data_IF_728975619680
#
_entry.id   IF_728975619680
#
_cell.length_a   1.000
_cell.length_b   1.000
_cell.length_c   1.000
_cell.angle_alpha   90.00
_cell.angle_beta   90.00
_cell.angle_gamma   90.00
#
_symmetry.space_group_name_H-M   'P 1'
#
loop_
_entity.id
_entity.type
_entity.pdbx_description
1 polymer ?
#
# COMPACT_ATOMS: atom_id res chain seq x y z
N UNK A 1 -4.85 7.70 22.97
CA UNK A 1 -4.55 6.06 22.22
C UNK A 1 -3.54 6.89 21.49
N UNK A 2 -2.83 5.85 20.73
CA UNK A 2 -1.78 6.24 19.94
C UNK A 2 -2.30 6.55 18.63
N UNK A 3 -1.87 6.95 17.36
CA UNK A 3 -2.57 6.99 16.52
C UNK A 3 -2.70 5.95 15.49
N UNK A 4 -3.93 5.49 15.23
CA UNK A 4 -4.63 4.46 14.50
C UNK A 4 -5.67 5.15 13.37
N UNK A 5 -3.99 4.90 11.80
CA UNK A 5 -4.49 5.57 10.46
C UNK A 5 -4.70 4.43 10.26
N UNK A 6 -6.17 4.84 8.96
CA UNK A 6 -6.69 4.14 7.86
C UNK A 6 -6.43 4.52 6.38
N UNK A 7 -5.54 4.32 5.31
CA UNK A 7 -5.55 4.81 4.00
C UNK A 7 -6.63 4.27 3.17
N UNK A 8 -7.65 4.82 2.77
CA UNK A 8 -9.09 4.62 2.42
C UNK A 8 -8.77 4.42 0.86
N UNK A 9 -9.06 4.45 -0.34
CA UNK A 9 -9.53 4.49 -1.73
C UNK A 9 -9.46 3.43 -2.53
N UNK A 10 -10.07 3.91 -4.01
CA UNK A 10 -9.88 2.49 -4.89
C UNK A 10 -8.62 2.00 -4.68
N UNK A 11 -8.50 1.09 -5.87
CA UNK A 11 -7.47 0.28 -6.13
C UNK A 11 -6.93 0.87 -7.58
N UNK A 12 -5.79 0.94 -6.99
CA UNK A 12 -4.78 1.66 -7.89
C UNK A 12 -4.12 3.25 -7.80
N UNK A 13 -5.09 3.71 -6.23
CA UNK A 13 -4.80 4.93 -6.32
C UNK A 13 -3.58 5.51 -5.34
N UNK A 14 -2.36 4.48 -4.94
CA UNK A 14 -1.28 4.21 -4.59
C UNK A 14 -1.21 4.45 -2.57
N UNK A 15 -2.28 3.96 -2.44
CA UNK A 15 -2.18 3.71 -0.96
C UNK A 15 -1.29 2.95 0.00
N UNK A 16 -0.53 1.88 -0.89
CA UNK A 16 0.43 0.84 -0.42
C UNK A 16 1.84 1.81 -0.59
N UNK A 17 1.98 2.93 -1.28
CA UNK A 17 2.67 3.32 -2.14
C UNK A 17 2.97 4.30 -0.78
N UNK A 18 2.13 5.20 -0.32
CA UNK A 18 1.95 6.14 0.41
C UNK A 18 2.46 5.80 1.67
N UNK A 19 1.93 4.32 2.25
CA UNK A 19 2.50 3.80 3.51
C UNK A 19 3.52 3.13 3.20
N UNK A 20 4.31 2.90 2.37
CA UNK A 20 5.78 2.63 2.33
C UNK A 20 6.36 3.50 2.14
N UNK A 21 6.43 4.87 1.67
CA UNK A 21 6.93 5.90 1.71
C UNK A 21 6.64 6.58 3.28
N UNK A 22 5.99 6.17 3.97
CA UNK A 22 6.21 6.97 5.41
C UNK A 22 7.00 5.46 6.61
N UNK A 23 6.75 4.25 5.79
CA UNK A 23 7.25 3.43 6.68
C UNK A 23 8.81 3.33 6.10
N UNK A 24 9.29 4.43 5.13
CA UNK A 24 10.90 4.14 4.88
C UNK A 24 11.49 5.51 5.50
N UNK A 25 10.69 6.78 5.56
CA UNK A 25 10.82 7.87 6.16
C UNK A 25 11.03 7.57 8.02
N UNK A 26 10.23 6.22 8.34
CA UNK A 26 10.10 5.99 10.26
C UNK A 26 11.67 5.48 9.98
N UNK A 27 11.89 4.20 9.28
CA UNK A 27 13.39 4.26 9.18
C UNK A 27 14.55 4.96 8.90
N UNK A 28 14.41 5.57 8.19
CA UNK A 28 15.26 6.74 7.85
C UNK A 28 15.43 7.63 9.58
N UNK A 29 13.90 7.74 9.81
CA UNK A 29 14.23 8.52 11.31
C UNK A 29 15.35 7.66 12.40
N UNK A 30 15.17 6.63 12.36
CA UNK A 30 16.15 5.16 13.56
C UNK A 30 14.64 5.00 14.26
N UNK A 31 13.66 4.77 13.77
CA UNK A 31 12.51 4.06 14.87
C UNK A 31 12.72 2.79 15.06
N UNK A 32 12.37 2.55 16.24
CA UNK A 32 13.11 1.14 16.77
C UNK A 32 12.72 0.06 16.23
N UNK A 33 11.40 -0.09 15.32
CA UNK A 33 11.03 -1.10 14.36
C UNK A 33 9.80 -0.46 13.80
N UNK A 34 10.09 -1.22 12.42
CA UNK A 34 8.95 -1.02 11.04
C UNK A 34 8.34 -2.09 10.57
N UNK A 35 7.53 -2.47 10.84
CA UNK A 35 6.84 -3.77 10.57
C UNK A 35 6.04 -4.10 9.32
N UNK A 36 5.88 -4.26 8.46
CA UNK A 36 5.37 -4.48 6.94
C UNK A 36 4.75 -5.35 7.10
N UNK A 37 3.08 -5.64 7.22
CA UNK A 37 2.50 -6.99 7.14
C UNK A 37 1.25 -7.11 6.15
N UNK A 38 1.11 -8.61 5.36
CA UNK A 38 -0.05 -8.60 4.51
C UNK A 38 -1.21 -8.91 5.08
N UNK A 39 -2.19 -8.20 5.04
CA UNK A 39 -3.48 -8.63 6.01
C UNK A 39 -4.29 -8.66 4.80
N UNK A 40 -4.19 -9.30 3.97
CA UNK A 40 -5.44 -9.66 2.80
C UNK A 40 -6.15 -11.01 3.33
N UNK A 41 -5.50 -11.53 4.15
CA UNK A 41 -6.25 -12.78 4.71
C UNK A 41 -5.71 -12.66 6.31
N UNK A 42 -6.54 -13.64 7.22
CA UNK A 42 -6.02 -13.80 8.62
C UNK A 42 -5.03 -14.75 8.44
N UNK A 43 -4.37 -15.56 7.66
CA UNK A 43 -3.64 -16.51 7.78
C UNK A 43 -2.12 -15.88 7.29
N UNK A 44 -2.34 -14.78 6.56
CA UNK A 44 -1.27 -14.18 5.70
C UNK A 44 -0.79 -13.36 7.25
N UNK A 45 -1.66 -12.70 7.66
CA UNK A 45 -1.36 -11.94 8.47
C UNK A 45 -0.93 -12.40 10.14
N UNK A 46 -0.77 -13.58 9.90
CA UNK A 46 -0.65 -14.29 11.48
C UNK A 46 0.76 -14.78 11.03
N UNK A 47 0.74 -15.14 9.40
CA UNK A 47 2.08 -15.72 9.35
C UNK A 47 3.06 -14.37 9.57
N UNK A 48 2.83 -13.30 9.00
CA UNK A 48 3.91 -12.10 8.52
C UNK A 48 4.01 -11.69 9.93
N UNK A 49 2.99 -11.51 11.18
CA UNK A 49 3.27 -11.36 12.11
C UNK A 49 4.06 -11.95 13.14
N UNK A 50 3.96 -13.88 13.32
CA UNK A 50 4.82 -14.06 13.23
C UNK A 50 6.31 -14.18 13.18
N UNK A 51 6.61 -14.33 11.63
CA UNK A 51 7.66 -14.34 11.37
C UNK A 51 8.09 -13.08 12.16
N UNK A 52 7.81 -11.56 12.12
CA UNK A 52 8.62 -10.58 13.11
C UNK A 52 8.55 -10.43 14.06
N UNK A 53 7.23 -11.23 14.81
CA UNK A 53 8.77 -11.68 16.39
C UNK A 53 9.16 -12.73 16.77
N UNK A 54 9.22 -13.55 15.60
CA UNK A 54 10.50 -14.55 15.79
C UNK A 54 11.55 -13.45 15.49
N UNK A 55 11.69 -12.71 14.63
CA UNK A 55 13.14 -11.58 14.33
C UNK A 55 13.19 -10.39 15.57
N UNK A 56 12.03 -10.40 16.68
CA UNK A 56 12.23 -9.52 17.71
C UNK A 56 13.05 -10.36 19.04
N UNK A 57 13.04 -11.88 18.41
CA UNK A 57 13.81 -13.14 19.63
C UNK A 57 12.34 -13.21 20.85
N UNK A 58 11.01 -13.16 20.09
CA UNK A 58 10.67 -13.99 20.78
C UNK A 58 10.70 -15.67 20.88
N UNK A 59 10.42 -16.50 21.77
CA UNK A 59 10.67 -17.71 22.12
C UNK A 59 9.27 -18.30 21.41
N UNK A 60 10.17 -19.67 20.33
CA UNK A 60 8.83 -20.01 19.63
C UNK A 60 8.73 -21.52 19.51
N UNK A 61 8.84 -22.23 20.39
CA UNK A 61 8.52 -23.99 20.65
C UNK A 61 7.73 -24.34 19.26
N UNK A 62 8.48 -25.72 18.83
CA UNK A 62 7.89 -25.78 17.96
C UNK A 62 6.19 -26.43 17.70
N UNK A 63 6.56 -27.26 18.71
CA UNK A 63 4.35 -27.68 19.35
C UNK A 63 3.45 -26.57 19.83
N UNK A 64 3.63 -24.60 19.54
CA UNK A 64 2.87 -23.92 19.84
C UNK A 64 2.55 -23.18 18.73
N UNK A 65 0.68 -23.21 18.58
CA UNK A 65 0.62 -22.60 17.36
C UNK A 65 0.81 -21.11 17.51
N UNK A 66 1.35 -20.84 15.52
CA UNK A 66 1.63 -19.70 15.23
C UNK A 66 0.81 -18.26 16.06
N UNK A 67 -0.27 -18.17 16.03
CA UNK A 67 -1.07 -17.29 16.64
C UNK A 67 -1.19 -17.13 18.37
N UNK A 68 -0.96 -18.48 19.19
CA UNK A 68 -0.17 -18.27 20.21
C UNK A 68 1.25 -17.49 20.59
N UNK A 69 1.58 -17.75 19.68
CA UNK A 69 3.46 -16.73 19.25
C UNK A 69 3.47 -15.45 19.39
N UNK A 70 2.20 -14.95 18.18
CA UNK A 70 1.76 -13.59 18.31
C UNK A 70 0.92 -13.05 19.16
N UNK A 71 0.21 -13.49 19.63
CA UNK A 71 -0.61 -13.28 21.03
C UNK A 71 0.60 -12.61 22.31
N UNK A 72 1.64 -13.79 22.30
CA UNK A 72 2.47 -13.33 23.43
C UNK A 72 3.35 -12.22 22.92
N UNK A 73 3.47 -12.07 21.80
CA UNK A 73 4.64 -10.85 21.55
C UNK A 73 3.62 -9.67 21.81
N UNK A 74 2.17 -9.49 21.25
CA UNK A 74 1.61 -8.71 21.60
C UNK A 74 1.48 -8.16 22.73
N UNK A 75 1.41 -8.78 23.59
CA UNK A 75 1.00 -8.93 25.34
C UNK A 75 2.61 -8.05 25.94
N UNK A 76 3.45 -8.04 25.18
CA UNK A 76 5.05 -7.84 25.54
C UNK A 76 5.10 -6.62 24.62
N UNK A 77 4.65 -6.16 23.37
CA UNK A 77 4.55 -4.62 23.35
C UNK A 77 3.95 -4.08 24.29
N UNK A 78 2.92 -4.42 24.55
CA UNK A 78 1.59 -3.78 25.43
C UNK A 78 2.64 -3.57 26.27
N UNK A 79 3.45 -4.27 27.48
CA UNK A 79 3.95 -3.59 28.30
C UNK A 79 5.41 -3.27 28.24
N UNK A 80 5.62 -3.25 27.37
CA UNK A 80 7.24 -2.51 26.79
C UNK A 80 7.68 -1.58 27.11
N UNK A 81 8.54 -0.89 27.22
CA UNK A 81 8.76 0.62 27.31
C UNK A 81 8.81 1.38 26.20
N UNK A 82 8.43 2.76 26.23
CA UNK A 82 7.93 3.37 25.28
C UNK A 82 8.76 3.34 24.36
N UNK A 83 8.53 3.27 22.94
CA UNK A 83 9.54 3.35 21.51
C UNK A 83 8.97 3.65 20.14
N UNK A 84 9.37 4.46 19.64
CA UNK A 84 8.14 4.60 18.13
C UNK A 84 8.43 3.26 17.28
N UNK A 85 7.58 2.87 17.03
CA UNK A 85 7.24 1.66 16.12
C UNK A 85 5.99 1.48 15.62
N UNK A 86 6.27 1.45 14.14
CA UNK A 86 4.99 1.36 13.08
C UNK A 86 4.99 -0.04 12.60
N UNK A 87 3.67 -0.45 12.39
CA UNK A 87 2.91 -1.44 11.88
C UNK A 87 2.25 -1.09 10.93
N UNK A 88 2.52 -1.50 9.81
CA UNK A 88 1.65 -1.13 8.67
C UNK A 88 0.76 -2.54 8.13
N UNK A 89 -0.57 -2.47 8.31
CA UNK A 89 -1.39 -3.60 7.72
C UNK A 89 -1.88 -3.49 6.19
N UNK A 90 -0.98 -4.10 5.11
CA UNK A 90 -1.24 -3.51 3.46
C UNK A 90 -2.56 -4.73 3.03
N UNK A 91 -3.44 -4.04 2.79
CA UNK A 91 -4.12 -4.43 1.62
C UNK A 91 -5.62 -5.84 2.73
N UNK A 92 -5.54 -5.21 3.65
CA UNK A 92 -7.14 -5.11 4.91
C UNK A 92 -8.49 -5.20 4.35
N UNK A 93 -8.75 -6.73 3.71
CA UNK A 93 -10.05 -7.30 3.41
C UNK A 93 -11.06 -7.09 3.90
N UNK A 94 -10.77 -7.65 5.17
CA UNK A 94 -11.93 -7.85 6.61
C UNK A 94 -11.53 -7.51 7.76
N UNK A 95 -11.90 -6.60 8.40
CA UNK A 95 -11.26 -5.96 9.55
C UNK A 95 -12.01 -7.04 10.62
N UNK A 96 -12.29 -7.62 10.84
CA UNK A 96 -12.80 -9.28 11.26
C UNK A 96 -11.30 -10.06 11.46
N UNK A 97 -10.57 -10.35 10.41
CA UNK A 97 -9.03 -10.46 10.60
C UNK A 97 -8.12 -9.87 11.26
N UNK A 98 -7.98 -8.56 11.52
CA UNK A 98 -7.43 -7.74 12.41
C UNK A 98 -7.73 -7.96 14.09
N UNK A 99 -9.06 -8.38 14.61
CA UNK A 99 -9.53 -8.81 15.95
C UNK A 99 -8.46 -9.27 16.56
N UNK A 100 -8.14 -8.57 18.29
CA UNK A 100 -7.14 -9.40 18.37
C UNK A 100 -5.60 -9.33 18.34
N UNK A 101 -5.28 -8.99 16.81
CA UNK A 101 -4.25 -8.75 16.19
C UNK A 101 -3.27 -7.54 16.34
N UNK A 102 -4.41 -6.57 16.64
CA UNK A 102 -3.82 -4.94 16.26
C UNK A 102 -2.34 -4.74 17.38
N UNK A 103 -1.34 -4.25 17.05
CA UNK A 103 -0.31 -3.89 18.58
C UNK A 103 -0.78 -2.81 18.64
N UNK A 104 -0.70 -2.60 20.20
CA UNK A 104 -1.05 -1.77 21.55
C UNK A 104 0.47 -1.72 22.29
N UNK A 105 0.49 -0.55 22.36
CA UNK A 105 1.35 -0.16 23.06
C UNK A 105 2.10 1.56 23.63
N UNK A 106 2.99 1.55 24.41
CA UNK A 106 3.11 3.46 24.26
C UNK A 106 4.39 3.46 22.67
N UNK A 107 4.08 4.59 22.00
CA UNK A 107 4.85 4.72 20.93
C UNK A 107 4.51 3.84 19.78
N UNK A 108 3.50 3.17 20.01
CA UNK A 108 3.20 1.75 18.50
C UNK A 108 2.06 2.48 17.79
N UNK A 109 2.28 2.93 16.46
CA UNK A 109 1.65 3.54 15.56
C UNK A 109 0.77 2.36 14.56
N UNK A 110 -0.21 2.04 14.00
CA UNK A 110 -0.61 1.43 13.15
C UNK A 110 -1.18 2.09 11.80
N UNK A 111 -0.60 1.67 10.75
CA UNK A 111 -1.12 2.02 9.08
C UNK A 111 -1.95 1.10 8.97
N UNK A 112 -3.35 0.81 8.43
CA UNK A 112 -3.80 -0.03 7.69
C UNK A 112 -4.47 0.38 6.48
N UNK A 113 -4.16 -0.34 5.12
CA UNK A 113 -4.59 0.58 3.53
C UNK A 113 -5.89 -0.65 3.29
N UNK A 114 -6.89 0.31 3.06
CA UNK A 114 -8.12 -0.94 2.30
C UNK A 114 -8.79 0.13 1.09
N UNK A 115 -9.49 -1.40 0.27
CA UNK A 115 -10.53 -0.15 -0.37
C UNK A 115 -11.48 -0.75 -0.17
N UNK A 116 -12.20 -0.80 1.88
CA UNK A 116 -13.46 -0.96 2.33
C UNK A 116 -13.77 1.01 2.84
N UNK A 117 -14.91 1.17 2.22
CA UNK A 117 -15.60 2.26 3.22
C UNK A 117 -16.38 2.07 4.43
N UNK A 118 -15.99 2.46 5.48
CA UNK A 118 -16.70 2.38 6.47
C UNK A 118 -17.04 3.44 7.21
N UNK A 119 -17.49 3.40 8.41
CA UNK A 119 -17.21 4.97 9.25
C UNK A 119 -16.15 4.22 10.68
N UNK A 120 -15.19 4.73 9.82
CA UNK A 120 -13.80 4.33 10.51
C UNK A 120 -13.32 5.03 11.60
N UNK A 121 -14.12 6.38 11.80
CA UNK A 121 -14.32 7.78 13.04
C UNK A 121 -14.67 6.48 13.77
N UNK A 122 -15.74 6.33 13.80
CA UNK A 122 -16.78 5.55 14.79
C UNK A 122 -15.86 4.53 15.51
N UNK A 123 -15.38 3.40 14.64
CA UNK A 123 -13.94 2.55 15.25
C UNK A 123 -12.92 2.28 15.69
N UNK A 124 -12.59 3.83 15.91
CA UNK A 124 -11.36 4.72 16.77
C UNK A 124 -10.20 5.03 16.10
N UNK A 125 -10.67 4.56 14.14
CA UNK A 125 -9.68 5.46 13.27
C UNK A 125 -9.75 6.40 12.75
N UNK A 126 -8.28 6.85 12.40
CA UNK A 126 -8.19 8.07 11.39
C UNK A 126 -8.07 7.92 10.33
N UNK A 127 -9.35 8.22 9.36
CA UNK A 127 -9.43 7.84 7.96
C UNK A 127 -8.98 9.28 7.06
N UNK A 128 -7.72 8.35 6.04
CA UNK A 128 -7.06 9.66 5.29
C UNK A 128 -7.28 8.52 3.55
N UNK A 129 -8.50 9.87 3.03
CA UNK A 129 -9.12 8.94 1.51
C UNK A 129 -7.61 9.51 0.93
N UNK A 130 -6.93 8.71 0.17
CA UNK A 130 -6.33 8.46 -1.44
C UNK A 130 -6.77 8.80 -2.31
N UNK A 131 -6.83 9.40 -3.05
CA UNK A 131 -7.59 10.01 -4.32
C UNK A 131 -6.69 9.84 -5.52
N UNK A 132 -7.69 10.17 -6.54
CA UNK A 132 -6.17 9.95 -7.93
C UNK A 132 -5.85 11.60 -7.64
N UNK A 133 -4.73 11.68 -8.64
CA UNK A 133 -3.48 12.58 -8.96
C UNK A 133 -4.57 13.62 -9.31
N UNK A 134 -3.74 14.81 -8.88
CA UNK A 134 -4.71 16.38 -9.85
C UNK A 134 -4.00 16.47 -10.99
N UNK A 135 -4.54 17.04 -12.15
CA UNK A 135 -4.07 16.69 -13.46
C UNK A 135 -2.44 17.01 -13.52
N UNK A 136 -2.54 18.03 -13.29
CA UNK A 136 -0.56 19.10 -13.56
C UNK A 136 0.38 17.69 -12.53
N UNK A 137 -0.01 17.00 -11.72
CA UNK A 137 0.77 15.82 -11.13
C UNK A 137 0.70 14.32 -12.22
N UNK A 138 0.03 13.98 -12.99
CA UNK A 138 -0.18 13.38 -13.90
C UNK A 138 0.46 13.59 -15.24
N UNK A 139 0.25 14.62 -15.62
CA UNK A 139 1.19 15.36 -16.64
C UNK A 139 2.47 15.52 -16.25
N UNK A 140 2.92 16.00 -14.59
CA UNK A 140 4.22 16.08 -14.62
C UNK A 140 5.04 14.11 -15.07
N UNK A 141 4.71 13.82 -14.25
CA UNK A 141 4.59 12.16 -14.03
C UNK A 141 4.81 11.53 -15.46
N UNK A 142 4.18 11.19 -16.32
CA UNK A 142 3.88 11.34 -17.74
C UNK A 142 5.15 11.77 -18.03
N UNK A 143 5.25 12.96 -18.43
CA UNK A 143 6.62 13.71 -19.04
C UNK A 143 8.05 13.11 -18.52
N UNK A 144 7.85 13.80 -17.06
CA UNK A 144 9.31 13.28 -16.29
C UNK A 144 9.80 11.73 -16.90
N UNK A 145 8.91 10.50 -16.05
CA UNK A 145 9.20 9.40 -16.70
C UNK A 145 8.99 9.00 -17.56
N UNK A 146 8.49 9.19 -18.86
CA UNK A 146 8.66 8.88 -20.58
C UNK A 146 9.81 9.43 -21.16
N UNK A 147 10.29 10.65 -20.33
CA UNK A 147 11.10 11.36 -20.79
C UNK A 147 10.94 12.94 -21.91
N UNK A 148 9.48 12.32 -22.33
CA UNK A 148 8.83 13.30 -23.17
C UNK A 148 8.44 14.74 -23.05
N UNK A 149 8.21 15.88 -23.47
CA UNK A 149 7.94 16.98 -23.28
C UNK A 149 6.69 17.77 -23.58
N UNK A 150 6.07 16.44 -24.19
CA UNK A 150 4.54 16.67 -25.36
C UNK A 150 3.91 16.60 -23.82
N UNK A 151 3.26 18.00 -23.19
CA UNK A 151 2.17 18.19 -22.49
C UNK A 151 0.92 17.91 -22.83
N UNK A 152 0.46 18.73 -24.22
CA UNK A 152 -0.80 18.10 -24.36
C UNK A 152 -1.14 16.87 -24.57
N UNK A 153 -0.29 16.46 -25.02
CA UNK A 153 -0.84 14.41 -25.72
C UNK A 153 -0.70 13.55 -23.95
N UNK A 154 0.32 14.27 -22.77
CA UNK A 154 0.50 13.74 -21.66
C UNK A 154 -0.96 14.52 -20.73
N UNK A 155 -1.46 15.55 -21.14
CA UNK A 155 -3.13 15.99 -20.59
C UNK A 155 -4.20 14.49 -20.91
N UNK A 156 -4.34 14.97 -22.49
CA UNK A 156 -5.49 14.21 -22.92
C UNK A 156 -4.98 12.37 -22.59
N UNK A 157 -3.83 11.96 -21.99
CA UNK A 157 -3.43 10.72 -21.76
C UNK A 157 -3.91 10.81 -20.37
N UNK A 158 -3.46 11.67 -19.56
CA UNK A 158 -4.25 11.57 -17.58
C UNK A 158 -5.89 11.70 -18.13
N UNK A 159 -6.54 12.33 -18.70
CA UNK A 159 -7.56 12.32 -18.63
C UNK A 159 -8.82 11.26 -19.54
N UNK A 160 -7.59 10.17 -20.22
CA UNK A 160 -8.10 9.29 -20.53
C UNK A 160 -8.33 7.76 -19.37
N UNK A 161 -7.28 8.01 -18.88
CA UNK A 161 -7.09 7.15 -17.40
C UNK A 161 -6.84 7.81 -16.33
N UNK A 162 -8.47 9.10 -16.39
CA UNK A 162 -8.76 9.42 -15.10
C UNK A 162 -8.00 9.67 -13.53
N UNK A 163 -6.91 10.01 -14.47
CA UNK A 163 -5.48 10.55 -13.16
C UNK A 163 -5.17 9.47 -12.29
N UNK A 164 -6.02 7.94 -12.92
CA UNK A 164 -5.56 7.24 -12.05
C UNK A 164 -3.78 6.76 -11.37
N UNK A 165 -3.09 6.65 -10.07
CA UNK A 165 -2.03 6.80 -10.29
C UNK A 165 -1.13 5.59 -10.89
N UNK A 166 -1.43 4.12 -10.94
CA UNK A 166 -1.52 3.20 -11.09
C UNK A 166 -1.14 3.11 -13.21
N UNK A 167 -2.51 3.63 -13.43
CA UNK A 167 -2.37 3.59 -14.72
C UNK A 167 -1.53 4.58 -15.09
N UNK A 168 -1.64 5.79 -14.72
CA UNK A 168 -0.66 6.88 -15.21
C UNK A 168 0.72 6.65 -15.00
N UNK A 169 1.31 5.95 -14.39
CA UNK A 169 2.68 5.45 -13.95
C UNK A 169 2.89 4.33 -14.79
N UNK A 170 1.81 3.73 -15.07
CA UNK A 170 2.25 2.24 -16.54
C UNK A 170 2.48 2.72 -17.83
N UNK A 171 1.05 3.78 -18.03
CA UNK A 171 1.28 4.38 -19.46
C UNK A 171 2.43 5.35 -19.53
N UNK A 172 3.63 6.01 -18.27
CA UNK A 172 4.56 6.76 -19.05
C UNK A 172 6.10 5.44 -18.97
N UNK A 173 5.86 4.79 -18.30
CA UNK A 173 6.57 3.28 -18.20
C UNK A 173 6.67 2.45 -19.55
N UNK A 174 5.09 2.64 -19.82
CA UNK A 174 4.76 1.78 -21.46
C UNK A 174 5.57 2.73 -22.52
N UNK A 175 5.87 3.98 -22.16
CA UNK A 175 6.25 4.89 -23.73
C UNK A 175 7.46 4.74 -23.65
N UNK A 176 8.51 4.84 -22.67
CA UNK A 176 9.63 5.20 -22.22
C UNK A 176 10.07 3.64 -22.80
N UNK A 177 9.81 2.61 -21.89
CA UNK A 177 10.38 1.23 -22.73
C UNK A 177 9.59 0.86 -23.92
N UNK A 178 8.62 1.12 -24.33
CA UNK A 178 8.64 1.17 -25.89
C UNK A 178 9.03 2.06 -26.74
N UNK A 179 9.67 2.83 -26.34
CA UNK A 179 10.62 4.07 -27.07
C UNK A 179 9.68 4.80 -28.15
N UNK A 180 8.23 5.20 -27.57
CA UNK A 180 7.47 5.86 -28.24
C UNK A 180 7.02 7.30 -28.08
N UNK A 181 7.03 8.00 -28.55
CA UNK A 181 6.04 9.20 -27.73
C UNK A 181 4.99 8.97 -26.64
N UNK A 182 4.62 10.58 -26.14
CA UNK A 182 3.70 10.39 -25.57
C UNK A 182 2.48 10.37 -26.82
N UNK A 183 2.41 10.92 -27.67
CA UNK A 183 2.12 11.23 -28.61
C UNK A 183 1.52 9.88 -29.57
N UNK A 184 2.91 9.48 -29.40
CA UNK A 184 2.07 7.70 -29.70
C UNK A 184 1.50 6.76 -29.12
N UNK A 185 1.73 6.81 -28.06
CA UNK A 185 1.03 6.48 -26.94
C UNK A 185 -0.60 6.70 -27.16
N UNK A 186 -0.66 8.01 -27.04
CA UNK A 186 -1.90 8.77 -27.09
C UNK A 186 -3.13 7.90 -28.02
N UNK A 187 -2.43 7.83 -29.43
CA UNK A 187 -3.18 7.11 -30.88
C UNK A 187 -3.25 6.07 -30.03
N UNK A 188 -2.34 5.04 -29.92
CA UNK A 188 -2.85 3.70 -29.09
C UNK A 188 -4.00 3.56 -28.53
N UNK A 189 -4.02 3.61 -27.20
CA UNK A 189 -4.85 4.08 -26.28
C UNK A 189 -6.47 4.57 -26.89
N UNK A 190 -6.60 5.55 -28.12
CA UNK A 190 -7.16 6.03 -29.01
C UNK A 190 -8.08 4.82 -29.66
N UNK A 191 -6.76 4.07 -30.41
CA UNK A 191 -7.31 3.21 -31.48
C UNK A 191 -7.73 2.15 -31.10
N UNK A 192 -7.14 1.07 -29.44
CA UNK A 192 -7.18 -0.07 -29.00
C UNK A 192 -7.71 -0.15 -27.75
N UNK A 193 -9.39 -0.47 -27.60
CA UNK A 193 -10.16 -0.29 -26.47
C UNK A 193 -9.21 -0.56 -25.11
N UNK A 194 -9.59 -0.44 -23.65
CA UNK A 194 -8.60 -0.70 -23.29
C UNK A 194 -8.67 -2.21 -22.69
N UNK A 195 -9.39 -3.22 -23.57
CA UNK A 195 -9.98 -4.44 -23.37
C UNK A 195 -8.86 -5.15 -24.04
N UNK A 196 -8.40 -4.52 -24.98
CA UNK A 196 -7.09 -5.44 -25.75
C UNK A 196 -5.65 -5.22 -25.71
N UNK A 197 -5.39 -3.50 -24.77
CA UNK A 197 -4.02 -4.04 -24.40
C UNK A 197 -3.83 -3.83 -23.07
N UNK A 198 -4.85 -4.59 -22.14
CA UNK A 198 -4.16 -5.59 -20.94
C UNK A 198 -4.02 -7.31 -21.79
N UNK A 199 -3.33 -7.09 -22.11
CA UNK A 199 -2.26 -8.32 -23.12
C UNK A 199 -2.14 -8.92 -21.28
N UNK A 200 -2.78 -10.12 -20.69
CA UNK A 200 -2.46 -11.20 -19.66
C UNK A 200 -1.19 -11.69 -19.91
N UNK A 201 -0.12 -10.66 -19.40
CA UNK A 201 1.36 -12.19 -19.41
C UNK A 201 0.87 -13.39 -18.61
N UNK A 202 1.03 -14.37 -19.43
CA UNK A 202 0.25 -15.80 -18.95
C UNK A 202 1.72 -15.80 -18.11
N UNK A 203 1.00 -15.68 -16.94
CA UNK A 203 2.04 -16.26 -15.54
C UNK A 203 2.24 -15.07 -14.33
N UNK A 204 1.54 -13.97 -14.61
CA UNK A 204 0.85 -12.92 -13.95
C UNK A 204 -0.60 -13.46 -13.18
N UNK A 205 -0.11 -14.47 -11.99
CA UNK A 205 -0.92 -14.73 -10.73
C UNK A 205 -1.21 -13.59 -10.01
N UNK A 206 -2.17 -12.52 -10.30
CA UNK A 206 -2.11 -11.78 -9.12
C UNK A 206 -3.77 -12.10 -8.28
N UNK A 207 -3.27 -11.90 -7.27
CA UNK A 207 -4.55 -12.80 -6.36
C UNK A 207 -5.49 -11.42 -6.46
#
# INVERSE_FOLDING_TARGET
AEPRTVLTGMRGSGKTQLAAAVAAKCEEEGWSSVAWINAASRKELVADLYEFALRTGINAPKDVPPETIVRRFLDQLRSAEAADRLFVFDNVENLDDLRDLIPEGSGVRVIITTTRHLDWDSLGWHPITVGVFERDQSITLLCERSGDTDRDAADQIAEALGDLPVAVTQAAATAKWGGYTLSDHLDRLSNHPLESSISRLEGDDYP
#
